data_IF_180306139771
#
_entry.id   IF_180306139771
#
_cell.length_a   1.000
_cell.length_b   1.000
_cell.length_c   1.000
_cell.angle_alpha   90.00
_cell.angle_beta   90.00
_cell.angle_gamma   90.00
#
_symmetry.space_group_name_H-M   'P 1'
#
loop_
_entity.id
_entity.type
_entity.pdbx_description
1 polymer ?
#
# COMPACT_ATOMS: atom_id res chain seq x y z
N UNK A 1 -3.63 16.08 -5.32
CA UNK A 1 -4.33 14.82 -5.45
C UNK A 1 -3.83 14.16 -5.59
N UNK A 2 -4.36 12.56 -5.37
CA UNK A 2 -3.49 11.23 -5.56
C UNK A 2 -4.70 10.52 -6.22
N UNK A 3 -4.07 9.57 -7.20
CA UNK A 3 -4.74 8.84 -8.26
C UNK A 3 -4.30 7.28 -7.54
N UNK A 4 -5.44 6.60 -7.24
CA UNK A 4 -5.85 5.10 -7.04
C UNK A 4 -5.03 4.42 -7.69
N UNK A 5 -4.23 3.46 -7.53
CA UNK A 5 -4.04 2.23 -7.92
C UNK A 5 -3.69 0.90 -7.27
N UNK A 6 -4.38 -0.09 -7.47
CA UNK A 6 -4.45 -1.78 -7.08
C UNK A 6 -2.98 -2.61 -7.35
N UNK A 7 -1.92 -2.66 -7.22
CA UNK A 7 -1.08 -3.24 -7.90
C UNK A 7 -1.29 -4.41 -7.82
N UNK A 8 -1.88 -5.12 -7.12
CA UNK A 8 -2.20 -6.84 -7.34
C UNK A 8 -3.35 -7.06 -8.42
N UNK A 9 -3.96 -5.73 -9.15
CA UNK A 9 -4.83 -6.35 -9.86
C UNK A 9 -4.05 -5.95 -11.41
N UNK A 10 -4.28 -7.16 -12.27
CA UNK A 10 -3.78 -6.82 -13.30
C UNK A 10 -4.28 -5.89 -14.40
N UNK A 11 -3.03 -5.18 -15.08
CA UNK A 11 -3.20 -4.49 -16.19
C UNK A 11 -3.14 -2.73 -15.04
N UNK A 12 -3.45 -2.39 -13.69
CA UNK A 12 -3.39 -1.45 -13.00
C UNK A 12 -1.99 -0.53 -13.01
N UNK A 13 -0.89 -1.49 -12.90
CA UNK A 13 0.51 -0.94 -12.69
C UNK A 13 0.99 -0.17 -14.48
N UNK A 14 0.18 -1.07 -15.34
CA UNK A 14 0.49 -0.78 -16.94
C UNK A 14 -0.73 0.56 -17.21
N UNK A 15 -1.55 0.61 -16.55
CA UNK A 15 -2.41 2.43 -16.75
C UNK A 15 -1.58 3.00 -16.16
N UNK A 16 -1.18 3.18 -15.17
CA UNK A 16 -0.29 4.48 -14.68
C UNK A 16 0.01 5.81 -15.31
N UNK A 17 0.99 4.96 -16.42
CA UNK A 17 1.23 6.35 -17.51
C UNK A 17 -0.14 6.95 -18.07
N UNK A 18 -1.07 6.11 -18.54
CA UNK A 18 -2.21 6.91 -18.83
C UNK A 18 -2.61 7.59 -17.57
N UNK A 19 -2.98 7.59 -16.53
CA UNK A 19 -3.20 7.91 -15.26
C UNK A 19 -2.65 9.10 -15.03
N UNK A 20 -1.37 9.12 -14.86
CA UNK A 20 -0.40 9.88 -15.31
C UNK A 20 -0.84 11.55 -16.23
N UNK A 21 -0.51 10.93 -17.11
CA UNK A 21 -1.21 12.07 -18.37
C UNK A 21 -2.31 12.71 -17.85
N UNK A 22 -3.51 11.82 -17.82
CA UNK A 22 -4.81 12.51 -17.99
C UNK A 22 -5.17 13.11 -16.44
N UNK A 23 -4.48 12.46 -15.12
CA UNK A 23 -5.38 13.02 -13.92
C UNK A 23 -3.82 13.94 -13.28
N UNK A 24 -2.43 13.56 -13.61
CA UNK A 24 -1.58 14.76 -13.64
C UNK A 24 -1.07 14.68 -12.15
N UNK A 25 -1.19 13.18 -11.52
CA UNK A 25 -0.76 12.95 -9.56
C UNK A 25 0.00 13.78 -9.33
N UNK A 26 -0.55 14.25 -8.23
CA UNK A 26 0.66 14.68 -7.05
C UNK A 26 1.65 13.54 -6.50
N UNK A 27 0.59 12.17 -6.29
CA UNK A 27 1.05 11.04 -5.52
C UNK A 27 0.21 10.21 -6.45
N UNK A 28 0.58 8.89 -6.01
CA UNK A 28 0.18 7.08 -5.80
C UNK A 28 -0.71 6.89 -4.60
N UNK A 29 -1.60 6.76 -4.78
CA UNK A 29 -2.31 6.09 -3.59
C UNK A 29 -2.83 4.64 -3.72
N UNK A 30 -2.77 3.62 -2.72
CA UNK A 30 -3.00 2.28 -2.63
C UNK A 30 -3.09 1.55 -1.54
N UNK A 31 -3.80 0.75 -0.99
CA UNK A 31 -3.60 -0.27 -0.22
C UNK A 31 -3.56 -1.66 0.01
N UNK A 32 -2.16 -1.78 0.80
CA UNK A 32 -1.56 -3.54 0.41
C UNK A 32 -2.84 -4.09 1.50
N UNK A 33 -4.20 -4.07 1.48
CA UNK A 33 -4.94 -4.68 2.48
C UNK A 33 -5.94 -5.01 0.89
N UNK A 34 -5.52 -4.13 -0.09
CA UNK A 34 -6.77 -4.46 -0.72
C UNK A 34 -6.67 -5.84 -1.25
N UNK A 35 -7.73 -6.58 -1.92
CA UNK A 35 -7.74 -7.72 -1.81
C UNK A 35 -7.25 -8.56 -0.73
N UNK A 36 -7.79 -8.43 0.63
CA UNK A 36 -7.94 -9.37 2.24
C UNK A 36 -8.84 -10.24 1.48
N UNK A 37 -8.49 -11.35 0.62
CA UNK A 37 -9.43 -12.54 0.03
C UNK A 37 -9.93 -13.17 1.55
N UNK A 38 -11.41 -13.21 1.47
CA UNK A 38 -12.21 -13.46 1.97
C UNK A 38 -12.24 -12.90 3.75
N UNK A 39 -11.30 -11.82 3.58
CA UNK A 39 -10.99 -11.58 5.26
C UNK A 39 -11.88 -10.00 5.30
N UNK A 40 -12.69 -9.90 6.34
CA UNK A 40 -12.76 -8.08 6.54
C UNK A 40 -14.64 -8.04 5.63
N UNK A 41 -14.84 -6.95 6.16
CA UNK A 41 -16.39 -6.58 5.83
C UNK A 41 -16.22 -6.51 4.24
N UNK A 42 -15.76 -6.40 3.47
CA UNK A 42 -15.74 -6.41 2.26
C UNK A 42 -15.61 -7.34 1.26
N UNK A 43 -15.65 -8.41 2.17
CA UNK A 43 -15.23 -9.64 0.84
C UNK A 43 -14.93 -10.00 -0.02
N UNK A 44 -13.27 -9.25 -0.32
CA UNK A 44 -12.23 -9.32 -1.56
C UNK A 44 -12.01 -10.79 -2.28
N UNK A 45 -12.28 -11.04 -3.45
CA UNK A 45 -11.42 -11.62 -4.43
C UNK A 45 -9.94 -11.58 -4.49
N UNK A 46 -9.09 -10.84 -4.29
CA UNK A 46 -8.28 -10.54 -4.68
C UNK A 46 -7.38 -11.16 -3.52
N UNK A 47 -6.25 -11.68 -3.61
CA UNK A 47 -4.68 -11.68 -2.29
C UNK A 47 -4.10 -10.07 -1.86
N UNK A 48 -4.11 -10.01 -0.89
CA UNK A 48 -3.52 -8.92 -0.14
C UNK A 48 -1.77 -9.05 -0.56
N UNK A 49 -1.24 -8.14 -0.43
CA UNK A 49 0.34 -7.69 -0.90
C UNK A 49 0.71 -6.78 0.28
N UNK A 50 2.10 -6.73 -0.08
CA UNK A 50 3.38 -6.19 0.80
C UNK A 50 4.33 -5.01 -0.51
N UNK A 51 4.57 -4.28 0.15
CA UNK A 51 5.14 -3.18 -0.85
C UNK A 51 6.67 -3.70 -0.53
N UNK A 52 7.07 -4.70 0.21
CA UNK A 52 8.40 -5.39 -0.03
C UNK A 52 8.46 -6.86 -0.88
N UNK A 53 7.58 -6.87 -1.61
CA UNK A 53 7.00 -8.12 -2.38
C UNK A 53 7.62 -7.88 -3.56
N UNK A 54 7.60 -9.35 -4.52
CA UNK A 54 7.92 -9.64 -5.28
C UNK A 54 7.23 -9.28 -6.75
N UNK A 55 6.04 -9.52 -6.24
CA UNK A 55 4.44 -10.27 -7.00
C UNK A 55 4.05 -8.82 -7.45
N UNK A 56 3.75 -7.75 -6.18
CA UNK A 56 3.20 -6.41 -6.83
C UNK A 56 3.73 -5.44 -6.08
N UNK A 57 4.52 -5.35 -5.03
CA UNK A 57 5.48 -4.27 -4.08
C UNK A 57 6.31 -3.91 -5.02
N UNK A 58 7.23 -4.82 -5.50
CA UNK A 58 8.67 -4.20 -6.57
C UNK A 58 8.44 -3.54 -7.58
N UNK A 59 7.46 -4.51 -8.27
CA UNK A 59 7.03 -3.95 -9.61
C UNK A 59 6.00 -2.15 -9.98
N UNK A 60 5.59 -2.45 -8.58
CA UNK A 60 4.89 -0.85 -8.35
C UNK A 60 5.70 -0.01 -8.25
N UNK A 61 6.63 -0.37 -7.35
CA UNK A 61 7.84 0.74 -6.65
C UNK A 61 8.96 0.94 -7.91
N UNK A 62 8.82 0.20 -8.71
CA UNK A 62 9.40 0.28 -10.06
C UNK A 62 8.96 1.45 -10.99
N UNK A 63 7.89 1.25 -10.53
CA UNK A 63 6.51 1.72 -11.66
C UNK A 63 6.75 2.92 -11.49
N UNK A 64 6.43 3.41 -10.31
CA UNK A 64 6.38 4.83 -9.27
C UNK A 64 7.57 6.07 -10.35
N UNK A 65 8.77 4.83 -9.84
CA UNK A 65 10.27 5.51 -9.97
C UNK A 65 9.85 5.91 -11.74
N UNK A 66 10.00 5.33 -12.65
CA UNK A 66 9.55 5.67 -13.89
C UNK A 66 8.39 6.39 -14.45
N UNK A 67 7.17 6.52 -13.84
CA UNK A 67 6.59 7.59 -13.48
C UNK A 67 6.86 9.13 -13.20
N UNK A 68 7.84 9.53 -12.48
CA UNK A 68 8.35 10.35 -12.27
C UNK A 68 7.77 10.98 -11.33
N UNK A 69 6.77 10.26 -10.34
CA UNK A 69 5.85 10.34 -9.35
C UNK A 69 5.96 9.57 -8.31
N UNK A 70 6.58 10.18 -7.01
CA UNK A 70 7.54 9.93 -6.40
C UNK A 70 7.01 9.68 -4.95
N UNK A 71 5.80 10.78 -4.81
CA UNK A 71 4.95 10.31 -3.42
C UNK A 71 3.93 9.18 -3.40
N UNK A 72 4.03 8.45 -2.87
CA UNK A 72 3.53 7.60 -2.32
C UNK A 72 2.29 7.50 -1.40
N UNK A 73 1.44 7.10 -1.36
CA UNK A 73 -0.04 7.25 -0.57
C UNK A 73 -0.40 6.37 0.16
N UNK A 74 -0.06 5.76 1.16
CA UNK A 74 -0.29 4.85 2.14
C UNK A 74 -1.71 4.54 2.63
N UNK A 75 -1.89 3.26 2.96
CA UNK A 75 -2.78 3.24 4.25
C UNK A 75 -2.69 1.79 4.89
N UNK A 76 -1.99 2.26 6.24
CA UNK A 76 -1.12 1.60 7.30
C UNK A 76 -1.96 1.91 8.73
N UNK A 77 -1.78 0.97 9.26
CA UNK A 77 -2.93 0.83 10.44
C UNK A 77 -4.48 1.06 10.24
N UNK A 78 -5.22 1.10 11.15
CA UNK A 78 -6.53 0.97 11.77
C UNK A 78 -7.25 0.23 10.32
N UNK A 79 -6.95 -1.39 11.08
CA UNK A 79 -7.10 -2.46 9.60
C UNK A 79 -8.50 -2.94 10.48
N UNK A 80 -9.28 -3.79 9.67
CA UNK A 80 -10.59 -4.47 10.04
C UNK A 80 -10.40 -5.53 10.61
N UNK A 81 -9.08 -5.90 11.11
CA UNK A 81 -9.01 -7.13 12.17
C UNK A 81 -7.89 -7.87 11.77
N UNK A 82 -7.86 -8.77 13.18
CA UNK A 82 -6.35 -9.53 12.87
C UNK A 82 -5.29 -9.51 11.70
N UNK A 83 -5.83 -10.38 11.42
CA UNK A 83 -5.55 -10.76 10.09
C UNK A 83 -5.32 -9.73 8.75
N UNK A 84 -5.69 -8.29 8.93
CA UNK A 84 -4.96 -7.53 8.00
C UNK A 84 -4.24 -6.20 9.25
N UNK A 85 -3.96 -6.64 10.24
CA UNK A 85 -3.40 -5.66 11.33
C UNK A 85 -1.96 -5.58 11.71
N UNK A 86 -1.66 -5.92 12.43
CA UNK A 86 -0.34 -5.33 13.01
C UNK A 86 1.10 -6.43 11.88
N UNK A 87 0.48 -7.92 11.98
CA UNK A 87 1.12 -8.65 11.82
C UNK A 87 0.43 -9.11 9.99
N UNK A 88 0.28 -8.36 9.58
CA UNK A 88 -1.03 -8.54 7.95
C UNK A 88 -0.27 -7.23 7.37
N UNK A 89 -1.00 -7.28 6.34
CA UNK A 89 -0.50 -5.75 5.24
C UNK A 89 -1.36 -4.91 5.67
N UNK A 90 -2.06 -4.13 6.99
CA UNK A 90 -1.48 -2.65 7.63
C UNK A 90 -0.49 -2.11 8.12
N UNK A 91 0.34 -3.81 8.36
CA UNK A 91 2.00 -3.39 8.65
C UNK A 91 2.67 -2.26 8.50
N UNK A 92 2.94 -1.33 8.92
CA UNK A 92 3.54 -0.29 8.62
C UNK A 92 5.70 -0.79 8.24
N UNK A 93 5.80 -1.99 9.17
CA UNK A 93 6.76 -2.62 9.38
C UNK A 93 8.26 -2.79 7.56
N UNK A 94 7.05 -2.51 6.29
CA UNK A 94 8.43 -2.43 5.28
C UNK A 94 8.35 -1.04 5.24
N UNK A 95 7.81 -0.37 5.57
CA UNK A 95 7.95 1.51 4.97
C UNK A 95 9.71 1.64 5.32
N UNK A 96 10.28 1.35 6.22
CA UNK A 96 11.59 1.51 6.68
C UNK A 96 12.72 0.67 5.56
N UNK A 97 12.32 -0.52 5.12
CA UNK A 97 13.22 -0.91 4.26
C UNK A 97 13.03 -0.71 2.62
N UNK A 98 11.72 -0.27 2.49
CA UNK A 98 11.31 0.43 1.16
C UNK A 98 12.10 1.49 1.01
N UNK A 99 11.95 2.97 2.08
CA UNK A 99 12.01 4.02 2.14
C UNK A 99 14.20 3.85 1.47
N UNK A 100 14.57 2.99 2.63
CA UNK A 100 15.88 2.87 2.48
C UNK A 100 16.48 2.07 0.81
N UNK A 101 15.60 1.21 0.30
CA UNK A 101 16.03 0.85 -0.69
C UNK A 101 15.71 2.03 -2.23
N UNK A 102 14.90 2.76 -1.65
CA UNK A 102 14.34 3.52 -3.31
C UNK A 102 14.38 5.15 -2.22
N UNK A 103 15.62 5.71 -1.99
CA UNK A 103 15.80 6.52 -1.09
C UNK A 103 14.80 8.19 -1.96
N UNK A 104 14.22 7.92 -3.25
CA UNK A 104 13.99 9.23 -3.78
C UNK A 104 12.38 9.16 -3.79
N UNK A 105 11.80 8.40 -3.29
CA UNK A 105 10.21 8.15 -3.04
C UNK A 105 9.86 8.48 -1.06
N UNK A 106 8.77 9.30 -1.45
CA UNK A 106 8.14 10.22 -0.37
C UNK A 106 6.92 9.44 0.39
N UNK A 107 6.53 8.84 1.39
CA UNK A 107 5.68 8.43 1.57
C UNK A 107 5.31 9.03 2.84
N UNK A 108 3.27 8.97 2.28
CA UNK A 108 2.22 9.91 3.22
C UNK A 108 1.08 8.37 3.19
N UNK A 109 2.17 8.45 4.85
CA UNK A 109 1.54 7.28 5.75
C UNK A 109 0.25 7.85 5.98
N UNK A 110 -0.89 6.98 6.13
CA UNK A 110 -2.04 7.51 6.72
C UNK A 110 -2.03 6.97 7.73
N UNK A 111 -2.86 7.59 9.11
CA UNK A 111 -2.75 7.03 10.39
C UNK A 111 -1.51 6.96 11.07
N UNK A 112 -0.70 7.43 10.40
CA UNK A 112 0.52 7.62 11.49
C UNK A 112 0.87 5.86 11.44
N UNK A 113 0.60 5.15 10.43
CA UNK A 113 0.77 3.69 11.06
C UNK A 113 0.13 2.87 12.39
N UNK A 114 -0.90 3.60 12.28
CA UNK A 114 -1.33 3.32 14.30
C UNK A 114 -2.57 2.22 14.00
N UNK A 115 -2.04 0.90 14.51
CA UNK A 115 -3.10 -0.15 14.98
C UNK A 115 -3.69 0.16 16.16
N UNK A 116 -4.78 0.11 16.08
CA UNK A 116 -5.52 -0.02 17.20
C UNK A 116 -5.54 -1.72 18.26
N UNK A 117 -5.24 -1.68 19.39
CA UNK A 117 -5.18 -3.08 19.75
C UNK A 117 -6.14 -4.06 19.94
N UNK A 118 -6.38 -5.00 19.29
CA UNK A 118 -7.31 -6.19 19.66
C UNK A 118 -6.75 -6.54 21.29
N UNK A 119 -8.06 -6.35 21.84
CA UNK A 119 -7.99 -6.89 23.16
C UNK A 119 -7.28 -6.74 24.07
N UNK A 120 -6.88 -7.47 24.96
CA UNK A 120 -5.91 -6.80 26.56
C UNK A 120 -4.65 -6.44 26.24
N UNK A 121 -3.93 -6.93 24.87
CA UNK A 121 -2.11 -6.97 24.51
C UNK A 121 -1.44 -6.12 24.93
N UNK A 122 -0.63 -6.24 26.30
CA UNK A 122 0.11 -5.36 27.10
C UNK A 122 0.86 -4.41 26.15
N UNK A 123 1.56 -3.57 26.41
CA UNK A 123 2.10 -2.78 25.91
C UNK A 123 3.96 -3.10 26.06
N UNK A 124 4.36 -3.37 25.11
CA UNK A 124 6.04 -3.97 25.08
C UNK A 124 6.65 -2.88 24.98
#
# INVERSE_FOLDING_TARGET
>A
NHTTVHPNVPGEIERMDRWKDWFVPAGWKFYTMYGAEGVGMMNWKDKSWMLDDEESGLPFLSRAMDTGVHILCVHKGISSGADTGWKGPSSPREIGPVAKAFPDIQFLVYHSGYEPREGDQEEW
#
